data_IF_831386493505
#
_entry.id   IF_831386493505
#
_cell.length_a   1.000
_cell.length_b   1.000
_cell.length_c   1.000
_cell.angle_alpha   90.00
_cell.angle_beta   90.00
_cell.angle_gamma   90.00
#
_symmetry.space_group_name_H-M   'P 1'
#
loop_
_entity.id
_entity.type
_entity.pdbx_description
1 polymer ?
#
# COMPACT_ATOMS: atom_id res chain seq x y z
N UNK A 1 -6.29 -25.70 -5.92
CA UNK A 1 -5.71 -24.97 -5.08
C UNK A 1 -6.67 -23.86 -4.30
N UNK A 2 -6.30 -23.02 -4.89
CA UNK A 2 -7.19 -21.54 -4.66
C UNK A 2 -8.57 -21.86 -4.06
N UNK A 3 -9.24 -22.28 -5.47
CA UNK A 3 -10.77 -23.12 -5.01
C UNK A 3 -10.99 -23.24 -3.67
N UNK A 4 -10.16 -24.70 -3.61
CA UNK A 4 -10.12 -25.15 -2.34
C UNK A 4 -10.37 -24.42 -0.99
N UNK A 5 -9.40 -23.44 -1.09
CA UNK A 5 -8.87 -22.94 0.13
C UNK A 5 -9.84 -21.20 0.15
N UNK A 6 -10.47 -20.94 -1.20
CA UNK A 6 -11.32 -20.12 -1.14
C UNK A 6 -12.71 -20.74 -0.80
N UNK A 7 -13.07 -21.97 -0.77
CA UNK A 7 -14.07 -23.14 -0.08
C UNK A 7 -13.94 -23.02 1.42
N UNK A 8 -12.55 -23.66 1.86
CA UNK A 8 -12.55 -23.39 3.42
C UNK A 8 -12.69 -22.33 4.33
N UNK A 9 -12.28 -21.00 3.45
CA UNK A 9 -12.55 -20.07 4.16
C UNK A 9 -13.75 -19.14 3.32
N UNK A 10 -14.73 -20.42 3.22
CA UNK A 10 -16.38 -19.59 3.18
C UNK A 10 -17.29 -19.59 4.81
N UNK A 11 -17.77 -18.42 4.66
CA UNK A 11 -18.29 -18.21 6.13
C UNK A 11 -20.25 -19.21 5.81
N UNK A 12 -19.86 -19.82 6.15
CA UNK A 12 -21.26 -21.08 6.73
C UNK A 12 -21.85 -20.74 7.97
N UNK A 13 -23.27 -21.08 7.85
CA UNK A 13 -24.00 -21.13 8.84
C UNK A 13 -23.67 -22.19 10.14
N UNK A 14 -22.77 -23.01 9.53
CA UNK A 14 -21.95 -24.36 10.97
C UNK A 14 -21.30 -23.55 10.89
N UNK A 15 -21.16 -24.74 12.47
CA UNK A 15 -19.71 -24.21 12.85
C UNK A 15 -18.45 -24.57 12.66
N UNK A 16 -17.21 -23.43 12.63
CA UNK A 16 -16.10 -23.98 11.67
C UNK A 16 -14.76 -23.61 12.58
N UNK A 17 -14.51 -24.58 13.18
CA UNK A 17 -12.83 -24.87 13.62
C UNK A 17 -12.15 -23.76 13.42
N UNK A 18 -12.16 -23.72 12.00
CA UNK A 18 -10.74 -22.82 11.13
C UNK A 18 -11.03 -21.43 11.46
N UNK A 19 -12.37 -20.34 11.42
CA UNK A 19 -12.55 -19.01 12.20
C UNK A 19 -12.45 -19.09 13.26
N UNK A 20 -12.75 -20.06 14.48
CA UNK A 20 -12.35 -19.98 15.77
C UNK A 20 -11.21 -19.87 16.00
N UNK A 21 -9.82 -20.35 15.19
CA UNK A 21 -8.74 -20.55 15.77
C UNK A 21 -7.60 -19.54 16.07
N UNK A 22 -8.40 -18.27 15.88
CA UNK A 22 -7.54 -17.36 15.98
C UNK A 22 -6.09 -16.70 15.61
N UNK A 23 -5.32 -16.99 16.35
CA UNK A 23 -3.88 -16.75 16.28
C UNK A 23 -3.33 -18.11 15.29
N UNK A 24 -4.02 -19.13 15.18
CA UNK A 24 -3.62 -20.60 14.25
C UNK A 24 -4.53 -20.28 13.25
N UNK A 25 -5.55 -19.39 13.00
CA UNK A 25 -6.28 -19.14 11.93
C UNK A 25 -5.32 -18.40 10.98
N UNK A 26 -4.72 -17.72 11.40
CA UNK A 26 -3.57 -16.81 10.75
C UNK A 26 -2.86 -17.46 10.08
N UNK A 27 -1.91 -18.45 10.93
CA UNK A 27 -0.93 -19.22 10.25
C UNK A 27 -1.65 -20.55 9.23
N UNK A 28 -2.86 -20.51 9.49
CA UNK A 28 -3.76 -21.59 8.42
C UNK A 28 -3.58 -20.94 7.00
N UNK A 29 -3.98 -19.53 6.98
CA UNK A 29 -4.29 -18.59 5.99
C UNK A 29 -3.01 -18.08 5.47
N UNK A 30 -1.83 -18.11 5.67
CA UNK A 30 -0.34 -17.50 5.53
C UNK A 30 -0.30 -19.08 4.75
N UNK A 31 -0.04 -20.42 5.61
CA UNK A 31 0.33 -21.44 4.77
C UNK A 31 -0.50 -21.53 3.68
N UNK A 32 -1.68 -21.27 3.55
CA UNK A 32 -2.86 -21.67 2.54
C UNK A 32 -2.04 -20.73 1.30
N UNK A 33 -1.98 -19.43 1.11
CA UNK A 33 -2.01 -19.02 0.30
C UNK A 33 0.32 -18.73 -0.31
N UNK A 34 0.61 -19.44 0.58
CA UNK A 34 2.13 -19.89 0.51
C UNK A 34 1.97 -20.94 -0.48
N UNK A 35 1.46 -22.08 -0.31
CA UNK A 35 1.29 -22.94 -0.78
C UNK A 35 0.96 -22.69 -1.89
N UNK A 36 -0.33 -21.97 -2.20
CA UNK A 36 -1.23 -22.06 -3.43
C UNK A 36 -0.05 -21.23 -4.64
N UNK A 37 0.69 -20.26 -3.77
CA UNK A 37 1.64 -19.32 -4.15
C UNK A 37 2.72 -19.86 -5.27
N UNK A 38 3.35 -20.96 -4.29
CA UNK A 38 4.46 -22.36 -4.78
C UNK A 38 4.11 -22.84 -5.75
N UNK A 39 2.87 -23.38 -6.37
CA UNK A 39 2.61 -24.16 -7.12
C UNK A 39 2.95 -22.94 -8.63
N UNK A 40 1.90 -22.13 -7.88
CA UNK A 40 2.11 -21.03 -9.19
C UNK A 40 4.06 -20.56 -9.61
N UNK A 41 4.53 -20.76 -8.66
CA UNK A 41 6.30 -20.24 -8.85
C UNK A 41 6.94 -21.18 -9.58
N UNK A 42 6.62 -22.91 -9.25
CA UNK A 42 6.99 -23.77 -9.61
C UNK A 42 6.27 -24.18 -11.39
N UNK A 43 5.33 -24.11 -11.62
CA UNK A 43 4.71 -23.86 -12.59
C UNK A 43 5.90 -22.69 -13.73
N UNK A 44 6.22 -21.21 -13.37
CA UNK A 44 6.92 -20.82 -14.12
C UNK A 44 7.81 -21.21 -14.19
N UNK A 45 8.94 -21.97 -13.35
CA UNK A 45 10.10 -22.20 -12.64
C UNK A 45 10.14 -23.45 -13.84
N UNK A 46 9.54 -24.58 -14.33
CA UNK A 46 9.07 -25.47 -14.91
C UNK A 46 9.40 -25.20 -16.59
N UNK A 47 8.27 -23.71 -16.88
CA UNK A 47 7.76 -23.25 -18.18
C UNK A 47 8.18 -22.48 -18.73
N UNK A 48 9.51 -22.21 -18.24
CA UNK A 48 10.62 -20.92 -18.92
C UNK A 48 10.67 -20.38 -20.54
N UNK A 49 10.76 -22.07 -21.17
CA UNK A 49 10.72 -21.97 -22.54
C UNK A 49 9.09 -21.71 -23.33
N UNK A 50 8.47 -21.85 -22.85
CA UNK A 50 6.95 -21.50 -22.76
C UNK A 50 6.87 -20.08 -22.81
N UNK A 51 7.02 -19.51 -21.63
CA UNK A 51 7.05 -18.29 -21.17
C UNK A 51 8.63 -16.94 -22.82
N UNK A 52 8.97 -17.79 -23.70
CA UNK A 52 9.84 -17.27 -24.32
C UNK A 52 10.84 -16.46 -23.57
N UNK A 53 11.79 -17.25 -22.67
CA UNK A 53 12.53 -16.11 -22.15
C UNK A 53 13.47 -15.67 -22.89
N UNK A 54 14.13 -16.69 -23.83
CA UNK A 54 15.17 -16.39 -24.52
C UNK A 54 15.08 -15.12 -25.86
N UNK A 55 13.62 -14.69 -25.31
CA UNK A 55 13.53 -13.09 -26.48
C UNK A 55 14.17 -11.93 -25.49
N UNK A 56 14.33 -12.02 -24.37
CA UNK A 56 15.36 -10.84 -23.35
C UNK A 56 16.89 -10.39 -23.46
N UNK A 57 17.08 -10.38 -25.07
CA UNK A 57 18.16 -10.22 -25.28
C UNK A 57 19.09 -9.51 -24.75
N UNK A 58 18.57 -8.24 -24.52
CA UNK A 58 19.33 -7.54 -23.36
C UNK A 58 19.59 -7.51 -21.96
N UNK A 59 18.99 -8.67 -21.38
CA UNK A 59 19.17 -8.87 -19.86
C UNK A 59 20.22 -10.31 -20.16
N UNK A 60 19.93 -10.54 -21.28
CA UNK A 60 21.31 -11.66 -21.14
C UNK A 60 22.39 -11.57 -21.82
N UNK A 61 22.85 -10.63 -22.12
CA UNK A 61 23.98 -9.44 -22.98
C UNK A 61 24.57 -8.73 -21.47
N UNK A 62 23.74 -8.22 -20.57
CA UNK A 62 23.68 -7.63 -19.40
C UNK A 62 24.29 -8.88 -18.17
N UNK A 63 23.69 -10.05 -18.23
CA UNK A 63 24.09 -11.33 -17.63
C UNK A 63 25.82 -11.81 -17.46
N UNK A 64 25.68 -12.04 -19.10
CA UNK A 64 27.44 -12.41 -19.98
C UNK A 64 27.81 -10.97 -19.51
N UNK A 65 27.97 -10.10 -19.14
CA UNK A 65 28.95 -9.00 -19.14
C UNK A 65 29.39 -9.28 -17.38
N UNK A 66 27.85 -9.00 -16.75
CA UNK A 66 28.78 -9.25 -15.24
C UNK A 66 29.09 -10.68 -14.53
N UNK A 67 29.11 -11.33 -15.44
CA UNK A 67 29.57 -12.61 -15.61
C UNK A 67 30.96 -12.86 -15.47
N UNK A 68 31.51 -12.37 -16.65
CA UNK A 68 32.63 -12.10 -17.15
C UNK A 68 33.44 -10.68 -16.15
N UNK A 69 32.60 -9.67 -15.68
CA UNK A 69 33.27 -8.89 -15.06
C UNK A 69 33.34 -9.87 -13.15
N UNK A 70 32.73 -10.67 -13.31
CA UNK A 70 33.20 -11.55 -11.40
C UNK A 70 33.98 -13.02 -12.26
N UNK A 71 34.26 -13.04 -12.82
CA UNK A 71 35.45 -13.68 -13.18
C UNK A 71 34.37 -15.56 -13.71
N UNK A 72 32.93 -15.41 -13.57
CA UNK A 72 31.59 -16.62 -13.41
C UNK A 72 31.74 -17.12 -15.02
N UNK A 73 31.03 -18.22 -15.20
CA UNK A 73 30.25 -18.48 -16.64
C UNK A 73 29.00 -18.21 -15.88
N UNK A 74 27.92 -17.81 -17.10
CA UNK A 74 26.65 -17.54 -17.06
C UNK A 74 25.92 -18.67 -16.52
N UNK A 75 25.19 -18.82 -16.09
CA UNK A 75 24.59 -19.93 -15.32
C UNK A 75 23.22 -20.00 -15.66
N UNK A 76 22.21 -20.76 -14.84
CA UNK A 76 20.58 -20.73 -15.40
C UNK A 76 19.88 -19.76 -15.04
N UNK A 77 19.02 -19.19 -16.12
CA UNK A 77 18.53 -18.11 -16.18
C UNK A 77 16.76 -18.72 -15.66
N UNK A 78 16.40 -17.89 -14.67
CA UNK A 78 15.11 -18.30 -14.60
C UNK A 78 13.95 -16.85 -14.35
N UNK A 79 13.31 -16.50 -15.14
CA UNK A 79 12.77 -15.12 -14.81
C UNK A 79 11.53 -15.17 -14.38
N UNK A 80 10.41 -14.40 -13.68
CA UNK A 80 8.92 -14.31 -12.85
C UNK A 80 8.70 -13.29 -14.21
N UNK A 81 7.76 -13.69 -14.86
CA UNK A 81 6.88 -12.92 -15.81
C UNK A 81 6.34 -11.17 -14.99
N UNK A 82 5.97 -10.32 -16.10
CA UNK A 82 5.00 -9.43 -15.72
C UNK A 82 3.77 -9.99 -15.02
N UNK A 83 3.10 -10.92 -15.59
CA UNK A 83 1.94 -11.75 -15.19
C UNK A 83 2.03 -11.78 -13.56
N UNK A 84 2.73 -12.33 -12.88
CA UNK A 84 3.22 -12.90 -11.77
C UNK A 84 2.93 -11.48 -11.17
N UNK A 85 1.25 -11.48 -10.41
CA UNK A 85 1.01 -10.45 -9.18
C UNK A 85 2.03 -10.30 -8.20
N UNK A 86 2.85 -9.01 -7.68
CA UNK A 86 3.63 -8.80 -7.01
C UNK A 86 5.09 -8.90 -7.16
N UNK A 87 5.31 -9.44 -8.31
CA UNK A 87 6.54 -9.99 -9.05
C UNK A 87 7.23 -8.36 -9.50
N UNK A 88 8.65 -8.69 -9.42
CA UNK A 88 9.18 -7.28 -9.65
C UNK A 88 8.78 -6.82 -11.09
N UNK A 89 8.74 -7.58 -12.18
CA UNK A 89 8.59 -7.04 -13.51
C UNK A 89 7.25 -6.83 -13.16
N UNK A 90 6.19 -7.09 -12.20
CA UNK A 90 4.83 -6.49 -12.51
C UNK A 90 4.87 -5.00 -11.79
N UNK A 91 5.32 -4.90 -10.65
CA UNK A 91 5.58 -4.04 -9.82
C UNK A 91 6.31 -2.77 -11.14
N UNK A 92 6.94 -3.72 -11.93
CA UNK A 92 7.93 -2.03 -13.10
C UNK A 92 6.63 -1.79 -14.15
N UNK A 93 6.38 -2.92 -14.25
CA UNK A 93 5.37 -2.93 -15.47
C UNK A 93 3.95 -1.81 -14.78
N UNK A 94 3.31 -1.75 -14.36
CA UNK A 94 2.70 -1.05 -13.47
C UNK A 94 3.01 0.29 -13.16
N UNK A 95 3.97 0.46 -13.03
CA UNK A 95 4.87 1.82 -12.75
C UNK A 95 4.77 2.36 -13.96
N UNK A 96 5.48 2.32 -15.08
CA UNK A 96 5.22 2.24 -16.45
C UNK A 96 3.65 2.74 -17.18
N UNK A 97 3.18 1.81 -16.82
CA UNK A 97 1.78 2.45 -17.59
C UNK A 97 1.38 3.52 -16.62
N UNK A 98 1.93 3.50 -15.17
CA UNK A 98 1.08 4.74 -14.48
C UNK A 98 1.44 5.76 -15.15
N UNK A 99 2.90 6.35 -14.77
CA UNK A 99 3.18 6.93 -15.86
C UNK A 99 3.26 7.40 -17.30
N UNK A 100 2.18 6.17 -17.95
CA UNK A 100 1.98 6.87 -19.40
C UNK A 100 0.87 7.11 -19.26
N UNK A 101 -0.23 6.85 -17.94
CA UNK A 101 -1.63 7.68 -17.89
C UNK A 101 -1.27 8.94 -17.59
N UNK A 102 -0.18 9.49 -16.62
CA UNK A 102 0.12 10.55 -16.57
C UNK A 102 0.49 11.08 -17.32
N UNK A 103 1.68 10.86 -18.70
CA UNK A 103 2.24 11.89 -20.07
C UNK A 103 0.95 11.95 -20.47
N UNK A 104 -0.46 11.08 -20.49
CA UNK A 104 -1.21 11.18 -21.62
C UNK A 104 -2.40 12.24 -21.06
N UNK A 105 -2.90 11.88 -20.21
CA UNK A 105 -3.96 12.95 -19.49
C UNK A 105 -3.46 14.15 -18.08
N UNK A 106 -2.28 13.73 -18.32
CA UNK A 106 -1.67 15.37 -17.72
C UNK A 106 -1.66 15.32 -16.15
N UNK A 107 -1.21 16.12 -15.16
CA UNK A 107 -0.77 15.84 -14.32
C UNK A 107 -2.06 15.45 -12.82
N UNK A 108 -1.30 14.59 -12.02
CA UNK A 108 -1.78 14.24 -11.07
C UNK A 108 -3.00 15.52 -10.49
N UNK A 109 -4.03 15.19 -9.53
CA UNK A 109 -4.36 16.49 -8.98
C UNK A 109 -4.88 15.74 -7.81
N UNK A 110 -5.19 14.66 -7.02
CA UNK A 110 -5.59 14.04 -5.77
C UNK A 110 -4.78 12.76 -5.28
N UNK A 111 -4.05 12.55 -4.07
CA UNK A 111 -3.60 11.45 -3.70
C UNK A 111 -4.44 11.07 -2.27
N UNK A 112 -5.42 9.98 -2.51
CA UNK A 112 -5.96 9.71 -1.27
C UNK A 112 -5.72 8.18 -1.08
N UNK A 113 -4.85 7.87 0.35
CA UNK A 113 -4.78 6.90 1.08
C UNK A 113 -6.08 6.63 2.33
N UNK A 114 -6.14 5.05 1.93
CA UNK A 114 -7.60 4.79 3.08
C UNK A 114 -7.16 3.68 3.53
N UNK A 115 -7.09 3.97 4.95
CA UNK A 115 -6.83 2.97 5.86
C UNK A 115 -8.14 1.43 6.10
N UNK A 116 -8.08 0.60 6.18
CA UNK A 116 -9.08 -0.14 6.41
C UNK A 116 -9.05 0.22 8.66
N UNK A 117 -10.18 0.28 9.00
CA UNK A 117 -11.09 0.54 10.32
C UNK A 117 -11.23 -0.98 10.90
N UNK A 118 -10.85 -1.15 11.76
CA UNK A 118 -11.02 -2.34 12.80
C UNK A 118 -11.67 -2.83 13.47
N UNK A 119 -12.52 -1.18 13.76
CA UNK A 119 -13.40 -0.77 14.65
C UNK A 119 -15.11 -1.08 13.86
N UNK A 120 -14.91 -1.05 12.28
CA UNK A 120 -16.32 -1.21 11.74
C UNK A 120 -17.02 -1.80 12.10
N UNK A 121 -18.47 -1.29 12.22
CA UNK A 121 -18.86 -1.92 12.67
C UNK A 121 -19.74 -3.24 11.92
N UNK A 122 -19.86 -3.90 10.73
CA UNK A 122 -19.64 -5.24 9.70
C UNK A 122 -18.33 -5.97 10.22
N UNK A 123 -17.41 -5.34 11.29
CA UNK A 123 -16.23 -6.14 11.40
C UNK A 123 -17.06 -6.38 12.87
N UNK A 124 -17.26 -6.16 13.68
CA UNK A 124 -17.21 -6.08 15.39
C UNK A 124 -19.05 -7.23 15.32
N UNK A 125 -20.07 -6.88 14.46
CA UNK A 125 -20.87 -7.90 14.85
C UNK A 125 -20.73 -9.20 14.21
N UNK A 126 -19.84 -9.48 13.64
CA UNK A 126 -19.56 -10.48 12.98
C UNK A 126 -17.93 -11.75 13.64
N UNK A 127 -17.75 -11.09 14.33
CA UNK A 127 -16.89 -11.41 15.14
C UNK A 127 -17.26 -12.91 16.37
N UNK A 128 -16.61 -13.79 16.18
CA UNK A 128 -17.43 -14.80 17.55
C UNK A 128 -17.18 -14.32 19.05
N UNK A 129 -17.81 -14.27 19.93
CA UNK A 129 -17.22 -14.17 21.59
C UNK A 129 -15.81 -14.53 21.76
N UNK A 130 -15.23 -13.50 22.49
CA UNK A 130 -13.90 -13.55 22.77
C UNK A 130 -12.85 -13.31 21.71
N UNK A 131 -13.01 -13.12 20.22
CA UNK A 131 -12.35 -12.57 19.59
C UNK A 131 -11.95 -11.44 18.90
N UNK A 132 -10.49 -10.67 18.59
CA UNK A 132 -10.64 -9.92 18.38
C UNK A 132 -10.47 -9.66 16.95
N UNK A 133 -10.44 -8.10 15.82
CA UNK A 133 -10.52 -8.39 14.19
C UNK A 133 -9.23 -8.92 13.89
N UNK A 134 -8.08 -8.91 14.50
CA UNK A 134 -6.90 -9.97 14.07
C UNK A 134 -6.96 -11.35 13.93
N UNK A 135 -7.77 -11.65 14.89
CA UNK A 135 -8.41 -13.30 14.69
C UNK A 135 -8.97 -13.41 13.74
N UNK A 136 -10.00 -12.54 12.89
CA UNK A 136 -10.36 -12.83 11.40
C UNK A 136 -9.75 -11.66 10.46
N UNK A 137 -8.59 -12.19 9.96
CA UNK A 137 -8.51 -11.58 8.22
C UNK A 137 -8.49 -11.71 7.40
N UNK A 138 -9.68 -12.97 7.20
CA UNK A 138 -10.79 -13.16 6.41
C UNK A 138 -11.30 -11.90 6.11
N UNK A 139 -12.67 -11.67 7.35
CA UNK A 139 -13.38 -10.99 7.64
C UNK A 139 -12.67 -9.20 7.17
N UNK A 140 -11.68 -8.92 7.98
CA UNK A 140 -11.34 -7.84 7.66
C UNK A 140 -10.99 -7.51 6.24
N UNK A 141 -10.54 -8.20 5.50
CA UNK A 141 -10.08 -8.02 3.93
C UNK A 141 -11.90 -8.10 3.20
N UNK A 142 -12.66 -8.39 3.58
CA UNK A 142 -13.70 -8.58 3.06
C UNK A 142 -14.39 -7.50 3.08
N UNK A 143 -14.31 -7.20 4.75
CA UNK A 143 -15.10 -5.84 4.70
C UNK A 143 -13.90 -4.39 4.32
N UNK A 144 -13.06 -4.41 3.99
CA UNK A 144 -12.27 -3.29 3.57
C UNK A 144 -12.67 -3.42 2.29
N UNK A 145 -12.36 -4.83 1.17
CA UNK A 145 -13.02 -4.65 0.33
C UNK A 145 -14.27 -4.34 -0.49
N UNK A 146 -15.45 -4.12 0.14
CA UNK A 146 -16.30 -3.79 0.18
C UNK A 146 -16.89 -2.14 0.27
N UNK A 147 -15.45 -1.69 1.60
CA UNK A 147 -15.69 0.04 1.65
C UNK A 147 -15.05 0.84 0.53
N UNK A 148 -13.95 -0.34 0.12
CA UNK A 148 -12.70 -0.26 -0.95
C UNK A 148 -13.89 0.43 -2.32
N UNK A 149 -14.80 -0.31 -2.50
CA UNK A 149 -15.65 -0.63 -3.85
C UNK A 149 -16.74 0.78 -3.65
N UNK A 150 -17.29 0.59 -2.48
CA UNK A 150 -18.02 1.83 -2.30
C UNK A 150 -17.07 3.12 -2.37
N UNK A 151 -16.11 3.02 -2.13
CA UNK A 151 -15.02 4.61 -2.18
C UNK A 151 -14.85 4.91 -3.53
N UNK A 152 -14.36 3.51 -4.64
CA UNK A 152 -14.21 3.42 -5.80
C UNK A 152 -15.53 4.26 -6.68
N UNK A 153 -16.80 3.86 -5.84
CA UNK A 153 -17.63 4.09 -6.98
C UNK A 153 -18.43 5.75 -6.41
N UNK A 154 -18.00 5.96 -5.22
CA UNK A 154 -18.10 7.30 -4.41
C UNK A 154 -17.24 8.61 -5.19
N UNK A 155 -15.79 7.89 -5.79
CA UNK A 155 -15.37 8.91 -6.17
C UNK A 155 -15.24 9.19 -7.99
N UNK A 156 -15.56 7.71 -8.51
CA UNK A 156 -15.55 7.41 -9.89
C UNK A 156 -16.91 7.40 -10.82
N UNK A 157 -17.75 6.52 -9.98
CA UNK A 157 -19.30 7.33 -10.46
C UNK A 157 -20.05 8.09 -10.09
N UNK A 158 -19.76 8.61 -8.62
CA UNK A 158 -20.95 9.78 -7.95
C UNK A 158 -20.07 10.94 -8.61
N UNK A 159 -19.00 10.92 -8.40
CA UNK A 159 -17.82 12.55 -8.53
C UNK A 159 -18.04 13.31 -7.17
N UNK A 160 -18.04 13.01 -6.24
CA UNK A 160 -18.10 13.51 -4.62
C UNK A 160 -16.67 14.84 -4.99
N UNK A 161 -15.62 14.30 -5.85
CA UNK A 161 -14.42 15.18 -5.55
C UNK A 161 -14.27 15.87 -6.70
N UNK A 162 -15.28 15.81 -7.81
CA UNK A 162 -15.12 16.10 -9.13
C UNK A 162 -15.09 14.96 -10.27
N UNK A 163 -15.16 14.89 -11.46
CA UNK A 163 -15.20 14.18 -12.56
C UNK A 163 -13.72 13.38 -12.28
N UNK A 164 -13.56 12.41 -12.45
CA UNK A 164 -12.31 11.53 -12.70
C UNK A 164 -11.89 11.00 -14.01
N UNK A 165 -10.90 11.61 -15.00
CA UNK A 165 -10.42 11.23 -16.27
C UNK A 165 -10.12 10.16 -16.29
N UNK A 166 -8.99 9.93 -15.09
CA UNK A 166 -7.98 8.62 -14.76
C UNK A 166 -7.72 8.67 -13.33
N UNK A 167 -7.55 7.24 -13.03
CA UNK A 167 -6.87 6.63 -12.17
C UNK A 167 -6.14 5.83 -11.95
N UNK A 168 -5.42 5.76 -10.81
CA UNK A 168 -4.41 4.29 -10.39
C UNK A 168 -4.44 4.14 -8.59
N UNK A 169 -4.76 3.03 -8.57
CA UNK A 169 -4.67 2.67 -7.36
C UNK A 169 -4.00 1.31 -7.01
N UNK A 170 -3.39 1.26 -5.78
CA UNK A 170 -2.66 0.19 -4.90
C UNK A 170 -3.11 -0.33 -4.11
N UNK A 171 -3.21 -1.46 -3.66
CA UNK A 171 -3.10 -2.24 -1.96
C UNK A 171 -2.31 -2.49 -1.46
N UNK A 172 -1.85 -2.08 -0.31
CA UNK A 172 -0.61 -2.21 0.49
C UNK A 172 -0.69 -3.11 1.87
N UNK A 173 -0.29 -4.08 2.03
CA UNK A 173 -0.24 -4.14 3.51
C UNK A 173 0.81 -4.18 4.46
N UNK A 174 0.93 -3.27 5.56
CA UNK A 174 2.25 -3.01 5.70
C UNK A 174 2.11 -4.14 7.08
N UNK A 175 3.45 -3.83 7.42
CA UNK A 175 4.36 -5.03 8.09
C UNK A 175 3.15 -5.20 9.53
N UNK A 176 2.83 -4.05 9.97
CA UNK A 176 2.02 -4.30 11.31
C UNK A 176 -0.07 -4.34 11.20
N UNK A 177 -0.30 -4.42 9.82
CA UNK A 177 -1.49 -3.95 10.41
C UNK A 177 -2.24 -4.07 8.25
N UNK A 178 -3.61 -4.16 8.82
CA UNK A 178 -4.91 -3.91 8.27
C UNK A 178 -4.17 -3.26 6.86
N UNK A 179 -5.55 -3.85 5.87
CA UNK A 179 -5.09 -3.56 4.16
C UNK A 179 -5.47 -1.76 4.16
N UNK A 180 -4.60 -1.55 3.37
CA UNK A 180 -4.02 0.46 2.86
C UNK A 180 -4.98 0.41 1.09
N UNK A 181 -5.55 1.60 0.65
CA UNK A 181 -5.11 1.44 -0.66
C UNK A 181 -4.62 3.01 -0.63
N UNK A 182 -3.98 3.44 -1.52
CA UNK A 182 -3.35 4.50 -2.40
C UNK A 182 -3.85 4.56 -4.06
N UNK A 183 -4.57 5.91 -3.80
CA UNK A 183 -5.04 5.95 -5.23
C UNK A 183 -4.62 7.21 -5.71
N UNK A 184 -4.00 7.40 -6.81
CA UNK A 184 -4.08 8.69 -7.77
C UNK A 184 -4.89 9.08 -8.29
N UNK A 185 -5.32 10.50 -8.72
CA UNK A 185 -6.72 10.58 -9.69
C UNK A 185 -6.45 11.77 -10.20
N UNK A 186 -6.78 11.89 -11.40
CA UNK A 186 -6.62 13.26 -12.54
C UNK A 186 -8.21 13.40 -12.88
N UNK A 187 -8.38 14.59 -12.54
CA UNK A 187 -9.53 15.49 -12.22
C UNK A 187 -9.42 15.78 -14.10
N UNK A 188 -10.93 15.93 -14.15
CA UNK A 188 -11.09 16.65 -15.41
C UNK A 188 -10.83 18.19 -15.64
N UNK A 189 -11.05 19.13 -16.74
CA UNK A 189 -10.76 19.79 -16.92
C UNK A 189 -11.29 21.09 -16.16
N UNK A 190 -12.87 20.62 -16.46
CA UNK A 190 -13.73 21.64 -15.94
C UNK A 190 -13.48 21.67 -13.88
N UNK A 191 -13.24 20.39 -13.51
CA UNK A 191 -13.42 20.23 -12.15
C UNK A 191 -11.92 20.02 -12.02
N UNK A 192 -10.81 20.99 -12.52
CA UNK A 192 -9.55 21.00 -11.86
C UNK A 192 -9.50 21.75 -10.79
N UNK A 193 -8.47 21.81 -9.95
CA UNK A 193 -8.36 22.97 -8.75
C UNK A 193 -7.49 24.06 -8.97
N UNK A 194 -8.23 25.27 -8.93
CA UNK A 194 -8.66 25.87 -9.44
C UNK A 194 -7.40 27.50 -8.79
N UNK A 195 -8.20 27.31 -6.98
CA UNK A 195 -7.58 28.12 -6.34
C UNK A 195 -7.33 27.77 -4.89
N UNK A 196 -6.84 28.12 -4.05
CA UNK A 196 -6.30 28.12 -2.52
C UNK A 196 -8.00 27.96 -1.86
N UNK A 197 -9.05 28.68 -2.25
CA UNK A 197 -10.23 28.44 -1.82
C UNK A 197 -10.89 27.00 -2.01
N UNK A 198 -10.70 26.33 -3.45
CA UNK A 198 -11.12 25.63 -4.19
C UNK A 198 -10.13 23.94 -2.99
N UNK A 199 -9.17 24.47 -2.73
CA UNK A 199 -8.21 23.32 -2.04
C UNK A 199 -9.10 23.22 -0.12
N UNK A 200 -9.11 24.48 -0.28
CA UNK A 200 -9.82 24.37 1.62
C UNK A 200 -11.35 23.61 1.35
N UNK A 201 -11.84 23.58 0.48
CA UNK A 201 -13.40 22.86 0.03
C UNK A 201 -13.31 21.56 0.39
N UNK A 202 -11.83 21.08 -0.83
CA UNK A 202 -11.58 19.27 -0.80
C UNK A 202 -10.91 19.34 0.50
N UNK A 203 -10.27 19.87 0.92
CA UNK A 203 -9.05 18.90 1.89
C UNK A 203 -9.14 20.44 3.20
N UNK A 204 -9.27 19.32 4.36
CA UNK A 204 -8.96 20.38 5.59
C UNK A 204 -7.73 19.56 6.53
N UNK A 205 -7.70 20.18 7.47
CA UNK A 205 -6.61 19.96 8.51
C UNK A 205 -6.26 20.41 9.62
N UNK A 206 -7.64 20.75 9.96
CA UNK A 206 -7.89 21.52 11.68
C UNK A 206 -8.95 20.60 12.02
N UNK A 207 -8.75 20.62 13.24
CA UNK A 207 -9.79 20.74 14.51
C UNK A 207 -11.50 21.07 14.39
N UNK A 208 -12.58 20.16 14.34
CA UNK A 208 -13.85 20.73 13.95
C UNK A 208 -13.87 21.06 15.50
N UNK A 209 -15.19 22.18 15.27
CA UNK A 209 -15.68 22.72 16.30
C UNK A 209 -16.48 21.44 17.59
N UNK A 210 -16.39 20.99 18.31
CA UNK A 210 -16.70 19.98 19.05
C UNK A 210 -18.54 19.94 19.44
N UNK A 211 -18.92 21.57 19.45
CA UNK A 211 -20.39 22.15 19.58
C UNK A 211 -21.00 21.66 18.67
N UNK A 212 -20.53 22.61 16.99
CA UNK A 212 -21.55 22.08 16.13
C UNK A 212 -21.08 21.47 15.26
N UNK A 213 -19.91 20.40 15.11
CA UNK A 213 -19.86 19.31 14.40
C UNK A 213 -19.28 17.92 15.36
N UNK A 214 -20.09 17.28 15.96
CA UNK A 214 -19.54 16.66 17.57
C UNK A 214 -19.26 15.15 16.82
N UNK A 215 -19.83 15.05 15.27
CA UNK A 215 -19.65 13.37 14.84
C UNK A 215 -18.03 13.83 14.10
N UNK A 216 -18.11 14.75 13.35
CA UNK A 216 -16.72 14.70 12.50
C UNK A 216 -15.70 15.39 13.59
N UNK A 217 -15.75 15.54 14.83
CA UNK A 217 -14.68 16.06 15.90
C UNK A 217 -14.44 14.64 16.44
N UNK A 218 -15.17 13.71 16.60
CA UNK A 218 -14.71 12.25 17.15
C UNK A 218 -14.24 11.56 15.89
N UNK A 219 -14.71 11.57 14.19
CA UNK A 219 -13.89 11.04 13.23
C UNK A 219 -12.80 11.82 13.56
N UNK A 220 -12.33 12.92 13.24
CA UNK A 220 -11.10 13.37 13.57
C UNK A 220 -10.17 13.18 14.59
N UNK A 221 -11.02 13.03 15.61
CA UNK A 221 -9.88 12.39 17.25
C UNK A 221 -9.06 10.92 17.34
N UNK A 222 -10.20 9.69 16.52
CA UNK A 222 -10.08 8.62 16.52
C UNK A 222 -8.97 8.11 15.24
N UNK A 223 -9.26 9.17 14.12
CA UNK A 223 -8.41 8.79 12.76
C UNK A 223 -7.87 9.96 11.99
N UNK A 224 -7.54 10.61 12.38
CA UNK A 224 -6.56 12.00 11.72
C UNK A 224 -5.50 12.76 12.30
N UNK A 225 -5.58 12.36 13.70
CA UNK A 225 -4.41 12.79 14.23
C UNK A 225 -3.15 12.21 14.72
N UNK A 226 -2.30 12.95 14.49
CA UNK A 226 -0.77 12.39 13.65
C UNK A 226 -0.24 11.35 15.54
N UNK A 227 0.14 10.76 15.87
CA UNK A 227 0.67 9.61 17.22
C UNK A 227 1.52 10.99 17.37
N UNK A 228 2.13 11.01 19.01
CA UNK A 228 3.24 11.55 19.64
C UNK A 228 4.52 11.52 18.62
N UNK A 229 5.04 12.29 18.49
CA UNK A 229 6.45 12.11 18.24
C UNK A 229 6.94 13.43 18.59
N UNK A 230 8.74 13.70 18.12
CA UNK A 230 9.78 14.73 18.17
C UNK A 230 9.80 14.39 19.83
N UNK A 231 9.89 15.66 19.79
CA UNK A 231 10.16 15.82 21.43
C UNK A 231 9.15 14.97 22.81
N UNK A 232 7.88 15.11 22.20
CA UNK A 232 6.68 14.34 22.76
C UNK A 232 7.48 12.93 23.22
N UNK A 233 7.73 12.22 22.07
CA UNK A 233 7.88 11.03 22.08
C UNK A 233 9.05 10.56 21.01
N UNK A 234 10.33 10.85 21.35
CA UNK A 234 11.32 10.14 20.18
C UNK A 234 11.85 9.01 19.52
N UNK A 235 11.11 7.77 20.03
CA UNK A 235 10.73 6.45 20.17
C UNK A 235 10.00 6.38 18.83
N UNK A 236 9.49 7.23 18.36
CA UNK A 236 7.75 6.71 17.37
C UNK A 236 8.59 6.43 16.28
N UNK A 237 7.72 5.65 15.64
CA UNK A 237 7.87 4.63 14.16
C UNK A 237 8.38 6.07 13.15
N UNK A 238 8.07 6.81 12.94
CA UNK A 238 7.75 8.05 12.49
C UNK A 238 9.12 8.88 12.42
N UNK A 239 10.02 8.96 13.57
CA UNK A 239 11.76 9.07 13.87
C UNK A 239 12.54 8.68 13.30
N UNK A 240 13.06 10.00 12.20
CA UNK A 240 14.28 9.56 11.25
C UNK A 240 15.10 10.83 11.68
N UNK A 241 16.59 10.48 12.29
CA UNK A 241 17.37 11.11 12.42
C UNK A 241 16.94 12.45 13.53
N UNK A 242 16.35 12.19 14.42
CA UNK A 242 15.90 12.70 15.24
C UNK A 242 14.93 13.93 15.01
N UNK A 243 14.36 13.47 13.92
CA UNK A 243 13.12 14.51 13.50
C UNK A 243 11.88 13.70 12.92
N UNK A 244 10.81 13.90 12.82
CA UNK A 244 9.39 13.34 12.22
C UNK A 244 9.57 13.72 11.10
N UNK A 245 9.48 11.78 10.29
CA UNK A 245 10.41 11.93 8.66
C UNK A 245 8.92 12.72 7.95
N UNK A 246 7.73 13.14 8.45
CA UNK A 246 6.54 13.65 8.35
C UNK A 246 6.47 15.11 8.87
N UNK A 247 7.63 15.27 9.18
CA UNK A 247 7.15 17.14 9.72
C UNK A 247 6.73 17.76 10.74
N UNK A 248 5.46 16.44 11.61
CA UNK A 248 4.79 16.87 12.83
C UNK A 248 6.19 17.27 13.89
N UNK A 249 5.08 18.62 14.62
CA UNK A 249 3.98 19.37 14.65
C UNK A 249 4.33 19.87 12.98
N UNK A 250 3.38 20.21 12.17
CA UNK A 250 3.39 21.28 11.57
C UNK A 250 3.13 22.33 11.66
N UNK A 251 3.32 23.39 10.85
CA UNK A 251 3.69 24.93 10.71
C UNK A 251 2.34 24.97 11.12
N UNK A 252 1.90 26.25 12.13
CA UNK A 252 0.30 27.16 11.97
C UNK A 252 0.41 27.93 10.47
N UNK A 253 -0.61 28.18 9.66
CA UNK A 253 -0.71 28.47 8.21
C UNK A 253 -2.88 29.54 8.36
N UNK A 254 -2.52 30.48 7.79
CA UNK A 254 -3.98 30.96 7.99
C UNK A 254 -4.80 30.92 6.62
N UNK A 255 -3.61 30.78 5.83
CA UNK A 255 -4.34 30.26 4.45
C UNK A 255 -3.00 29.05 4.21
N UNK A 256 -4.05 28.31 2.84
CA UNK A 256 -3.11 27.09 1.95
C UNK A 256 -2.25 27.99 0.99
N UNK A 257 -1.05 27.75 1.03
CA UNK A 257 0.30 27.50 0.49
C UNK A 257 1.20 26.99 -0.61
N UNK A 258 1.20 27.92 -1.70
CA UNK A 258 2.13 26.46 -2.44
C UNK A 258 3.60 26.91 -1.71
N UNK A 259 4.29 25.48 -1.12
CA UNK A 259 5.74 25.44 -1.05
C UNK A 259 6.86 25.02 -2.22
N UNK A 260 7.75 25.93 -1.87
CA UNK A 260 9.39 25.86 -2.36
C UNK A 260 9.33 24.61 -3.18
N UNK A 261 9.13 22.98 -2.34
CA UNK A 261 9.70 21.94 -3.07
C UNK A 261 8.59 20.93 -3.88
N UNK A 262 7.36 21.99 -4.09
CA UNK A 262 6.03 21.28 -5.07
C UNK A 262 5.45 20.78 -4.20
N UNK A 263 5.00 20.37 -2.74
CA UNK A 263 3.76 20.22 -2.01
C UNK A 263 2.92 21.69 -1.40
N UNK A 264 1.93 21.62 -1.24
CA UNK A 264 1.16 22.53 -0.06
C UNK A 264 0.98 22.70 0.73
N UNK A 265 1.15 23.67 1.59
CA UNK A 265 0.81 24.13 3.40
C UNK A 265 -0.69 24.43 3.16
N UNK A 266 -1.80 23.74 3.73
CA UNK A 266 -2.54 23.34 3.94
C UNK A 266 -2.61 24.61 5.02
N UNK A 267 -4.06 25.25 5.03
CA UNK A 267 -4.63 26.02 5.94
C UNK A 267 -4.45 25.20 7.29
N UNK A 268 -4.21 25.89 8.39
CA UNK A 268 -3.70 25.44 9.72
C UNK A 268 -4.36 26.49 10.99
N UNK A 269 -5.24 26.91 10.62
CA UNK A 269 -5.39 27.84 11.75
C UNK A 269 -5.04 27.60 13.36
N UNK A 270 -4.44 29.04 13.79
CA UNK A 270 -4.25 29.30 15.85
C UNK A 270 -5.56 29.42 15.97
N UNK A 271 -6.55 28.22 16.40
CA UNK A 271 -8.04 28.26 17.00
C UNK A 271 -8.32 28.56 18.23
N UNK A 272 -7.30 28.53 19.07
CA UNK A 272 -7.47 27.35 20.43
C UNK A 272 -7.73 26.23 20.69
N UNK A 273 -8.23 26.03 19.24
CA UNK A 273 -9.05 24.13 19.63
C UNK A 273 -7.76 23.55 19.58
N UNK A 274 -8.23 22.38 21.07
CA UNK A 274 -6.96 21.41 21.45
C UNK A 274 -7.95 19.84 21.55
N UNK A 275 -7.37 18.82 21.66
CA UNK A 275 -7.88 17.92 21.75
C UNK A 275 -6.25 16.79 22.46
N UNK A 276 -6.88 16.24 23.55
CA UNK A 276 -5.94 15.03 24.00
C UNK A 276 -5.87 13.79 23.86
N UNK A 277 -4.35 13.57 23.21
CA UNK A 277 -4.32 12.19 22.89
C UNK A 277 -2.66 11.78 24.20
N UNK A 278 -3.79 10.55 24.28
CA UNK A 278 -2.74 9.76 25.35
C UNK A 278 -2.93 10.69 26.85
N UNK A 279 -1.45 11.51 27.08
CA UNK A 279 -1.10 12.39 27.86
C UNK A 279 -1.05 13.82 27.09
N UNK A 280 -0.91 13.89 26.22
CA UNK A 280 -0.76 15.37 25.45
C UNK A 280 -1.81 15.99 24.94
N UNK A 281 -2.05 17.33 25.03
CA UNK A 281 -2.76 18.22 24.73
C UNK A 281 -2.10 18.39 23.00
N UNK A 282 -2.48 18.52 22.05
CA UNK A 282 -2.24 19.02 20.44
C UNK A 282 -3.36 19.56 19.87
N UNK A 283 -2.83 20.46 18.62
CA UNK A 283 -3.98 21.11 18.04
C UNK A 283 -4.05 20.96 16.85
N UNK A 284 -4.04 22.05 15.61
CA UNK A 284 -4.04 22.26 14.51
C UNK A 284 -3.01 21.37 13.77
N UNK A 285 -1.66 21.49 14.44
CA UNK A 285 -0.83 21.39 13.77
C UNK A 285 -0.06 19.72 13.99
N UNK A 286 -0.73 19.06 14.47
CA UNK A 286 -1.39 17.28 14.60
C UNK A 286 -1.61 16.81 13.45
N UNK A 287 -2.75 17.64 12.95
CA UNK A 287 -4.09 17.06 12.26
C UNK A 287 -3.31 16.63 10.71
N UNK A 288 -3.63 15.28 10.62
CA UNK A 288 -3.12 15.03 8.95
C UNK A 288 -4.24 15.27 8.39
N UNK A 289 -4.01 15.67 6.95
CA UNK A 289 -5.16 16.29 5.92
C UNK A 289 -6.15 15.25 5.46
N UNK A 290 -7.62 15.96 5.78
CA UNK A 290 -8.71 14.65 5.51
C UNK A 290 -9.84 15.52 4.64
N UNK A 291 -10.43 14.75 3.37
CA UNK A 291 -12.07 15.50 3.57
C UNK A 291 -13.38 15.16 4.55
N UNK A 292 -13.94 15.81 4.76
CA UNK A 292 -14.55 15.73 5.92
C UNK A 292 -15.93 15.10 5.58
N UNK A 293 -16.34 15.02 4.58
CA UNK A 293 -17.37 14.17 3.99
C UNK A 293 -16.70 12.52 3.87
N UNK A 294 -15.74 12.58 3.18
CA UNK A 294 -15.32 10.56 3.37
C UNK A 294 -14.88 10.23 4.85
N UNK A 295 -14.31 11.18 5.62
CA UNK A 295 -14.05 10.59 6.97
C UNK A 295 -15.21 10.54 7.42
N UNK A 296 -16.24 10.77 7.33
CA UNK A 296 -17.54 11.04 8.31
C UNK A 296 -18.00 9.64 7.98
N UNK A 297 -18.29 9.17 6.33
CA UNK A 297 -18.81 8.27 5.44
C UNK A 297 -18.29 7.06 5.62
N UNK A 298 -16.80 7.19 5.69
CA UNK A 298 -16.16 5.93 5.80
C UNK A 298 -15.36 5.41 7.44
N UNK A 299 -15.75 6.67 8.52
CA UNK A 299 -15.38 6.11 9.66
C UNK A 299 -13.87 5.45 10.17
N UNK A 300 -12.92 5.82 9.13
CA UNK A 300 -11.79 5.51 9.01
C UNK A 300 -10.19 6.62 8.49
N UNK A 301 -9.32 5.93 8.77
CA UNK A 301 -8.42 6.65 8.66
C UNK A 301 -7.65 7.65 6.88
N UNK A 302 -8.72 8.22 6.39
CA UNK A 302 -8.50 8.67 5.05
C UNK A 302 -7.47 9.80 5.19
N UNK A 303 -6.78 10.12 4.43
CA UNK A 303 -5.65 11.24 4.16
C UNK A 303 -6.02 11.66 2.67
N UNK A 304 -6.39 12.98 2.71
CA UNK A 304 -6.84 13.49 0.86
C UNK A 304 -5.38 14.71 1.16
N UNK A 305 -4.86 14.49 0.08
CA UNK A 305 -3.37 15.33 -0.77
C UNK A 305 -3.84 16.22 -2.02
N UNK A 306 -3.83 17.20 -1.90
CA UNK A 306 -3.83 17.44 -3.29
C UNK A 306 -2.19 17.63 -3.81
N UNK A 307 -2.32 17.01 -4.89
CA UNK A 307 -0.99 16.36 -5.81
C UNK A 307 -0.60 18.05 -6.85
N UNK A 308 0.19 18.89 -6.49
CA UNK A 308 0.75 19.49 -7.30
C UNK A 308 1.97 19.15 -8.43
N UNK A 309 2.78 17.89 -8.05
CA UNK A 309 3.93 17.57 -9.04
C UNK A 309 3.80 15.96 -9.07
N UNK A 310 5.12 15.52 -9.95
CA UNK A 310 5.02 14.39 -10.46
C UNK A 310 5.47 13.20 -9.46
N UNK A 311 6.18 14.00 -8.27
CA UNK A 311 6.92 13.61 -7.36
C UNK A 311 5.95 12.70 -6.93
N UNK A 312 4.55 12.62 -6.97
CA UNK A 312 3.56 12.14 -6.04
C UNK A 312 3.84 10.32 -6.67
N UNK A 313 3.74 9.92 -8.04
CA UNK A 313 4.03 9.12 -8.64
C UNK A 313 5.08 8.26 -8.17
N UNK A 314 6.41 8.73 -7.87
CA UNK A 314 7.45 8.06 -7.24
C UNK A 314 7.16 8.09 -5.58
N UNK A 315 6.55 8.72 -5.18
CA UNK A 315 6.06 8.26 -3.45
C UNK A 315 4.64 6.87 -4.01
N UNK A 316 4.13 7.22 -4.83
CA UNK A 316 2.54 6.45 -4.77
C UNK A 316 3.64 4.52 -5.14
N UNK A 317 4.84 4.36 -5.64
CA UNK A 317 5.51 3.73 -6.43
C UNK A 317 6.56 3.41 -4.92
N UNK A 318 7.15 4.58 -4.20
CA UNK A 318 7.53 4.08 -3.11
C UNK A 318 7.02 3.38 -2.29
N UNK A 319 5.70 3.35 -1.97
CA UNK A 319 5.08 2.29 -1.25
C UNK A 319 4.71 0.80 -1.98
N UNK A 320 4.65 1.04 -3.20
CA UNK A 320 4.98 -0.58 -4.12
C UNK A 320 6.09 -1.13 -4.23
N UNK A 321 7.32 -0.23 -4.04
CA UNK A 321 8.41 -0.36 -4.42
C UNK A 321 9.52 -0.82 -2.95
N UNK A 322 8.78 -0.79 -1.72
CA UNK A 322 9.02 -0.84 -0.50
C UNK A 322 9.06 -1.96 -0.65
N UNK A 323 10.20 -3.14 -0.86
CA UNK A 323 10.37 -4.48 -0.93
C UNK A 323 10.84 -4.31 0.86
N UNK A 324 10.21 -5.78 1.10
CA UNK A 324 10.29 -5.71 2.76
C UNK A 324 12.07 -5.66 2.57
N UNK A 325 12.21 -5.19 3.92
CA UNK A 325 14.10 -4.80 4.12
C UNK A 325 14.40 -6.28 4.43
N UNK A 326 15.35 -6.49 3.22
CA UNK A 326 16.05 -7.95 3.26
C UNK A 326 17.49 -7.88 3.50
N UNK A 327 18.07 -8.30 3.87
CA UNK A 327 19.54 -8.74 4.15
C UNK A 327 19.89 -9.70 3.37
N UNK A 328 20.66 -10.10 2.45
CA UNK A 328 20.97 -11.50 1.36
C UNK A 328 22.19 -11.43 2.08
N UNK A 329 22.38 -12.51 2.88
CA UNK A 329 23.76 -13.09 3.12
C UNK A 329 24.27 -13.96 2.21
N UNK A 330 24.82 -14.10 1.35
CA UNK A 330 25.79 -14.79 0.38
C UNK A 330 27.29 -15.51 0.67
N UNK A 331 27.20 -16.49 1.83
CA UNK A 331 28.31 -17.32 1.86
C UNK A 331 29.02 -17.97 0.97
N UNK A 332 30.28 -17.11 0.28
CA UNK A 332 30.73 -17.40 -0.70
C UNK A 332 32.11 -18.58 0.04
N UNK A 333 32.19 -20.07 -0.25
CA UNK A 333 33.23 -20.93 0.51
C UNK A 333 34.68 -20.21 -0.28
N UNK A 334 35.39 -20.29 0.92
CA UNK A 334 37.20 -19.96 0.12
C UNK A 334 36.92 -21.49 -0.92
N UNK A 335 38.05 -20.21 -2.03
CA UNK A 335 38.36 -21.41 -2.58
C UNK A 335 39.40 -22.30 -1.52
N UNK A 336 39.05 -24.20 -1.84
CA UNK A 336 40.28 -24.53 -1.66
C UNK A 336 41.31 -24.94 -2.84
N UNK A 337 42.54 -24.55 -2.66
CA UNK A 337 43.03 -25.42 -3.76
C UNK A 337 43.06 -26.55 -3.49
N UNK A 338 43.18 -27.23 -4.74
CA UNK A 338 43.49 -28.43 -4.77
C UNK A 338 41.94 -29.55 -4.67
N UNK A 339 40.80 -29.14 -4.65
CA UNK A 339 39.53 -29.73 -5.27
C UNK A 339 38.90 -28.90 -6.65
N UNK A 340 38.24 -30.39 -7.30
CA UNK A 340 37.45 -30.10 -8.29
C UNK A 340 36.24 -28.74 -8.25
N UNK A 341 37.04 -27.39 -8.11
CA UNK A 341 36.12 -26.44 -8.06
C UNK A 341 34.80 -26.10 -8.46
N UNK A 342 33.70 -26.65 -8.38
CA UNK A 342 32.55 -26.59 -9.05
C UNK A 342 32.35 -25.02 -9.30
N UNK A 343 32.64 -24.80 -10.90
CA UNK A 343 32.90 -24.34 -11.53
C UNK A 343 31.99 -22.84 -10.88
N UNK A 344 32.34 -21.72 -10.31
CA UNK A 344 31.11 -21.21 -10.08
C UNK A 344 30.11 -20.37 -11.36
N UNK A 345 28.93 -20.53 -11.25
CA UNK A 345 28.06 -19.97 -12.41
C UNK A 345 27.25 -18.51 -11.69
N UNK A 346 27.08 -17.52 -12.61
CA UNK A 346 26.21 -16.60 -12.04
C UNK A 346 24.94 -17.27 -12.20
N UNK A 347 24.06 -17.47 -11.17
CA UNK A 347 22.64 -17.95 -11.73
C UNK A 347 22.05 -16.53 -11.41
N UNK A 348 20.66 -16.50 -12.22
CA UNK A 348 19.85 -15.07 -12.34
C UNK A 348 18.90 -15.77 -11.99
N UNK A 349 17.81 -15.64 -10.74
CA UNK A 349 16.62 -16.66 -10.53
C UNK A 349 15.87 -15.41 -9.87
N UNK A 350 14.90 -14.87 -10.50
CA UNK A 350 13.74 -14.07 -9.71
C UNK A 350 12.42 -14.50 -9.16
N UNK A 351 12.29 -15.77 -9.17
CA UNK A 351 11.73 -16.11 -8.04
C UNK A 351 12.24 -16.67 -7.00
N UNK A 352 13.91 -16.99 -7.14
CA UNK A 352 14.33 -16.77 -5.54
C UNK A 352 14.59 -15.49 -4.97
N UNK A 353 14.62 -14.35 -5.49
CA UNK A 353 14.58 -13.35 -4.98
C UNK A 353 13.70 -12.54 -4.94
N UNK A 354 12.08 -13.35 -5.41
CA UNK A 354 10.59 -12.87 -5.35
C UNK A 354 10.93 -13.51 -3.48
N UNK A 355 11.31 -14.73 -3.32
CA UNK A 355 11.09 -15.55 -2.37
C UNK A 355 11.87 -15.28 -1.16
N UNK A 356 12.71 -14.58 -1.05
CA UNK A 356 14.00 -14.54 -0.02
C UNK A 356 14.16 -12.90 0.38
N UNK A 357 13.45 -11.99 -0.19
CA UNK A 357 12.77 -10.70 0.35
C UNK A 357 11.24 -10.58 0.59
N UNK A 358 10.56 -11.42 0.99
CA UNK A 358 9.35 -10.72 1.20
C UNK A 358 8.45 -11.29 2.41
N UNK A 359 8.12 -10.35 3.10
CA UNK A 359 7.08 -10.30 4.20
C UNK A 359 5.56 -10.98 3.90
N UNK A 360 4.74 -12.18 4.23
CA UNK A 360 3.16 -12.13 3.93
C UNK A 360 2.56 -11.94 4.85
N UNK A 361 1.40 -10.73 4.71
CA UNK A 361 0.39 -10.41 6.31
C UNK A 361 -0.62 -11.91 5.50
N UNK A 362 -1.36 -12.05 7.03
CA UNK A 362 -2.84 -12.74 6.98
C UNK A 362 -3.87 -12.21 6.32
N UNK A 363 -4.08 -10.91 6.25
CA UNK A 363 -4.81 -10.31 5.36
C UNK A 363 -4.30 -10.26 3.85
N UNK A 364 -3.43 -10.37 3.43
CA UNK A 364 -2.75 -10.19 1.99
C UNK A 364 -2.59 -11.56 2.00
N UNK A 365 -2.71 -13.06 2.59
CA UNK A 365 -2.73 -13.81 2.31
C UNK A 365 -3.97 -14.03 2.22
N UNK A 366 -5.01 -13.60 2.72
CA UNK A 366 -6.45 -13.45 2.49
C UNK A 366 -7.00 -12.95 1.47
N UNK A 367 -6.62 -12.00 0.94
CA UNK A 367 -6.46 -10.72 -0.15
C UNK A 367 -6.30 -11.43 -1.69
N UNK A 368 -5.20 -12.53 -1.33
CA UNK A 368 -4.52 -12.71 -2.73
C UNK A 368 -5.86 -14.38 -2.84
N UNK A 369 -5.53 -14.96 -1.76
CA UNK A 369 -6.87 -16.02 -2.00
C UNK A 369 -8.33 -15.65 -2.05
N UNK A 370 -8.80 -15.03 -1.79
CA UNK A 370 -10.06 -14.27 -2.86
C UNK A 370 -9.95 -13.87 -3.87
N UNK A 371 -8.63 -13.44 -4.37
CA UNK A 371 -8.40 -13.06 -6.43
C UNK A 371 -8.92 -11.81 -5.69
N UNK A 372 -8.84 -10.91 -5.10
CA UNK A 372 -9.07 -9.64 -5.08
C UNK A 372 -7.53 -8.53 -5.76
N UNK A 373 -8.12 -7.90 -6.45
CA UNK A 373 -7.39 -7.17 -7.32
C UNK A 373 -6.00 -6.29 -6.43
N UNK A 374 -4.40 -6.33 -6.44
CA UNK A 374 -3.58 -5.89 -5.81
C UNK A 374 -3.51 -3.96 -6.32
N UNK A 375 -4.63 -3.94 -7.57
CA UNK A 375 -3.61 -2.80 -8.32
C UNK A 375 -4.89 -2.76 -9.27
N UNK A 376 -5.27 -1.42 -9.62
CA UNK A 376 -6.19 -1.06 -11.03
C UNK A 376 -5.93 0.17 -11.30
N UNK A 377 -6.05 0.27 -12.87
CA UNK A 377 -5.60 1.61 -13.45
C UNK A 377 -6.98 1.62 -14.30
N UNK A 378 -7.33 3.21 -14.72
CA UNK A 378 -8.42 3.26 -15.42
C UNK A 378 -8.16 2.83 -16.69
N UNK A 379 -7.19 2.65 -17.29
CA UNK A 379 -6.47 2.79 -18.67
C UNK A 379 -5.98 1.53 -19.38
N UNK A 380 -6.07 0.63 -19.64
CA UNK A 380 -5.28 -0.44 -20.47
C UNK A 380 -4.14 0.54 -21.76
N UNK A 381 -2.63 0.18 -21.49
CA UNK A 381 -1.73 0.78 -22.40
C UNK A 381 -1.52 -0.38 -22.93
N UNK A 382 -1.18 -0.49 -24.34
CA UNK A 382 -0.91 -1.14 -25.56
C UNK A 382 0.12 -1.12 -26.50
#
# INVERSE_FOLDING_TARGET
>A
MLQFYSYRLAILQTFSAIHYAGKLFQQYIVDAYVKTEQNRLAFHRQNQKTLRVELYRGLMDHLANEAVIEGLKPGRIIILPSSFQGGPRAIQHNYQDAMAIVRKYGKLDLFITFTCNPTWREIEEHLFPGQAPSDRPDLITRVFKLKLDELIDDLFKTHILGRTIANVFVIEFQKRGLPHCHMLIILDSEDKIKDDNHIDHIVCSEIPDAARFPQLYECVRRHMIHGSCGTLNPHSPCMEDGKCSKEFPKKFQNVTMANKDGYLRYRRRDNGITMTIDKYEVDNRWIVSYNPYLLMKYNAHINVEICATVKSIKYLFKYIYKRCDCCNIKLKRPIQEGAAAAQETLEWNEIKTHLDARYVSAPEAAWRLFEFPLHNKSHAII
#
